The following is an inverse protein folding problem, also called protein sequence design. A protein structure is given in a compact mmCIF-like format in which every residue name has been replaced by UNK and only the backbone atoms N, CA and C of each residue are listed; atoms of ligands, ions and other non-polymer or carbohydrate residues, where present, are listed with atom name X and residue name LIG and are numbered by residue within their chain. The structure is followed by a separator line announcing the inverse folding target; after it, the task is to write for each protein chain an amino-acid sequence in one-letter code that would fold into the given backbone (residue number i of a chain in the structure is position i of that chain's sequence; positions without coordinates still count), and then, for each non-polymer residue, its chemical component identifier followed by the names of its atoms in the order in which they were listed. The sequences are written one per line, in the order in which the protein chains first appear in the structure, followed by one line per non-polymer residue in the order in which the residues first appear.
data_IF_196967134388
#
_entry.id   IF_196967134388
#
_cell.length_a   1.000
_cell.length_b   1.000
_cell.length_c   1.000
_cell.angle_alpha   90.00
_cell.angle_beta   90.00
_cell.angle_gamma   90.00
#
_symmetry.space_group_name_H-M   'P 1'
#
loop_
_entity.id
_entity.type
_entity.pdbx_description
1 polymer ?
#
# COMPACT_ATOMS: atom_id res chain seq x y z
N UNK A 1 -1.54 46.55 16.94
CA UNK A 1 -1.02 45.50 16.13
C UNK A 1 -1.62 43.84 16.65
N UNK A 2 -2.31 43.36 15.59
CA UNK A 2 -2.98 42.28 16.19
C UNK A 2 -2.10 40.97 15.84
N UNK A 3 -1.97 40.32 17.05
CA UNK A 3 -0.74 38.67 17.04
C UNK A 3 -1.91 38.02 15.91
N UNK A 4 -1.23 37.63 14.84
CA UNK A 4 -2.17 36.39 14.51
C UNK A 4 -1.19 34.97 15.37
N UNK A 5 -2.28 34.61 16.09
CA UNK A 5 -1.85 33.59 16.39
C UNK A 5 -1.62 31.94 16.02
N UNK A 6 -0.64 31.30 15.73
CA UNK A 6 -0.32 30.73 14.25
C UNK A 6 -1.82 29.10 14.74
N UNK A 7 -1.96 28.27 14.25
CA UNK A 7 -2.86 27.50 14.45
C UNK A 7 -1.93 26.01 14.77
N UNK A 8 -2.14 25.50 15.83
CA UNK A 8 -1.62 24.48 16.30
C UNK A 8 -1.56 23.16 15.22
N UNK A 9 -0.42 22.80 15.02
CA UNK A 9 0.15 21.87 14.03
C UNK A 9 -0.46 20.42 14.71
N UNK A 10 -1.50 19.50 13.95
CA UNK A 10 -2.17 18.49 13.72
C UNK A 10 -1.13 17.11 14.50
N UNK A 11 -0.97 16.95 15.44
CA UNK A 11 -0.17 15.70 15.30
C UNK A 11 -0.51 14.57 14.84
N UNK A 12 0.71 14.13 13.71
CA UNK A 12 0.86 12.94 12.97
C UNK A 12 1.21 11.69 14.05
N UNK A 13 0.53 10.98 13.83
CA UNK A 13 1.20 9.69 15.20
C UNK A 13 2.71 8.94 14.37
N UNK A 14 2.67 9.43 13.10
CA UNK A 14 4.11 8.62 12.00
C UNK A 14 5.17 8.88 12.71
N UNK A 15 5.76 7.50 12.78
CA UNK A 15 7.20 6.35 13.47
C UNK A 15 7.73 7.80 12.45
N UNK A 16 8.99 8.25 13.07
CA UNK A 16 10.09 9.13 12.66
C UNK A 16 11.32 7.87 11.89
N UNK A 17 11.52 7.69 10.65
CA UNK A 17 12.97 6.83 11.07
C UNK A 17 13.51 7.68 10.22
N UNK A 18 15.06 7.82 10.21
CA UNK A 18 16.49 8.15 9.59
C UNK A 18 17.06 7.07 8.86
N UNK A 19 17.51 7.16 7.60
CA UNK A 19 18.12 5.91 6.70
C UNK A 19 18.57 7.43 5.97
N UNK A 20 20.05 5.87 5.78
CA UNK A 20 21.45 6.03 5.32
C UNK A 20 21.19 5.98 4.06
N UNK A 21 21.45 7.27 2.97
CA UNK A 21 21.70 6.68 1.26
C UNK A 21 22.73 7.33 1.26
N UNK A 22 23.62 6.57 0.43
CA UNK A 22 24.86 7.08 -0.89
C UNK A 22 24.24 8.58 -1.42
N UNK A 23 25.32 8.75 -1.58
CA UNK A 23 25.12 10.35 -2.57
C UNK A 23 24.68 9.87 -3.85
N UNK A 24 24.84 9.44 -4.73
CA UNK A 24 24.05 8.60 -5.95
C UNK A 24 22.38 8.44 -5.80
N UNK A 25 22.01 7.72 -4.76
CA UNK A 25 20.89 7.17 -4.47
C UNK A 25 19.90 8.52 -3.98
N UNK A 26 20.64 9.43 -3.48
CA UNK A 26 19.91 10.76 -2.40
C UNK A 26 19.85 11.48 -3.43
N UNK A 27 20.47 11.81 -4.68
CA UNK A 27 20.81 12.91 -5.91
C UNK A 27 19.60 12.04 -6.90
N UNK A 28 19.91 10.92 -7.27
CA UNK A 28 18.68 10.14 -7.75
C UNK A 28 17.37 10.16 -7.41
N UNK A 29 16.91 10.25 -5.83
CA UNK A 29 15.67 10.13 -4.95
C UNK A 29 14.88 11.81 -5.55
N UNK A 30 16.33 12.40 -5.49
CA UNK A 30 15.82 13.82 -5.31
C UNK A 30 15.60 14.34 -6.84
N UNK A 31 15.50 14.14 -7.66
CA UNK A 31 15.29 14.29 -9.17
C UNK A 31 13.86 14.05 -9.30
N UNK A 32 13.50 11.73 -9.01
CA UNK A 32 12.76 11.92 -9.25
C UNK A 32 11.45 12.13 -8.18
N UNK A 33 11.72 12.86 -7.35
CA UNK A 33 10.38 13.49 -6.26
C UNK A 33 9.95 15.20 -6.67
N UNK A 34 11.28 15.70 -7.60
CA UNK A 34 11.08 16.60 -8.37
C UNK A 34 9.67 16.86 -9.04
N UNK A 35 10.51 15.47 -10.18
CA UNK A 35 9.75 15.20 -11.53
C UNK A 35 8.13 15.03 -11.16
N UNK A 36 7.88 13.96 -9.77
CA UNK A 36 6.81 13.88 -9.13
C UNK A 36 6.18 14.74 -8.59
N UNK A 37 6.68 16.17 -8.34
CA UNK A 37 6.09 17.17 -7.01
C UNK A 37 5.66 16.28 -5.97
N UNK A 38 6.36 15.35 -4.91
CA UNK A 38 5.98 14.91 -3.92
C UNK A 38 7.30 15.29 -3.38
N UNK A 39 7.41 14.94 -2.03
CA UNK A 39 8.43 15.00 -1.52
C UNK A 39 9.34 13.76 -0.96
N UNK A 40 10.24 13.56 -0.73
CA UNK A 40 11.30 12.32 -1.06
C UNK A 40 11.24 11.31 0.19
N UNK A 41 10.68 11.85 1.26
CA UNK A 41 9.86 10.91 2.52
C UNK A 41 8.78 10.39 2.10
N UNK A 42 7.71 11.31 0.82
CA UNK A 42 6.59 10.76 0.59
C UNK A 42 6.85 9.58 -0.45
N UNK A 43 7.18 9.60 -1.27
CA UNK A 43 8.19 8.59 -2.36
C UNK A 43 8.41 7.07 -2.01
N UNK A 44 9.74 7.49 -0.98
CA UNK A 44 9.97 6.61 -0.15
C UNK A 44 8.85 5.71 0.50
N UNK A 45 7.83 6.45 1.08
CA UNK A 45 6.79 5.86 1.79
C UNK A 45 5.67 5.11 0.83
N UNK A 46 5.71 5.63 -0.43
CA UNK A 46 4.43 4.65 -1.42
C UNK A 46 5.29 3.48 -1.88
N UNK A 47 6.49 3.43 -2.31
CA UNK A 47 7.38 2.51 -2.83
C UNK A 47 7.00 1.61 -1.73
N UNK A 48 7.73 2.14 -0.30
CA UNK A 48 7.86 0.74 0.69
C UNK A 48 6.24 0.43 0.96
N UNK A 49 5.60 0.98 0.83
CA UNK A 49 3.59 0.22 0.96
C UNK A 49 3.81 -0.64 -0.17
N UNK A 50 3.69 -0.35 -1.18
CA UNK A 50 3.86 -0.76 -2.31
C UNK A 50 4.82 -2.19 -2.54
N UNK A 51 6.17 -2.20 -1.90
CA UNK A 51 6.79 -3.54 -1.54
C UNK A 51 6.02 -4.22 -0.48
N UNK A 52 5.27 -3.63 0.67
CA UNK A 52 4.69 -4.73 1.46
C UNK A 52 3.52 -5.30 0.57
N UNK A 53 2.74 -4.50 0.23
CA UNK A 53 1.38 -5.65 -0.62
C UNK A 53 2.12 -6.16 -1.80
N UNK A 54 2.91 -5.99 -2.19
CA UNK A 54 3.51 -7.27 -3.25
C UNK A 54 3.83 -8.36 -2.32
N UNK A 55 4.27 -8.35 -1.25
CA UNK A 55 4.95 -9.32 -0.24
C UNK A 55 3.97 -10.33 0.14
N UNK A 56 2.39 -9.40 0.74
CA UNK A 56 1.24 -9.97 1.20
C UNK A 56 1.25 -11.01 -0.12
N UNK A 57 0.70 -10.61 -0.96
CA UNK A 57 0.16 -11.38 -1.83
C UNK A 57 1.11 -12.98 -2.85
N UNK A 58 2.03 -12.41 -2.56
CA UNK A 58 3.17 -14.00 -2.59
C UNK A 58 3.08 -14.51 -1.77
N UNK A 59 2.78 -14.49 -0.28
CA UNK A 59 2.41 -15.08 0.63
C UNK A 59 1.27 -15.63 0.53
N UNK A 60 0.21 -15.35 0.25
CA UNK A 60 -1.37 -16.25 -0.12
C UNK A 60 -0.86 -16.87 -1.05
N UNK A 61 -0.27 -16.67 -2.20
CA UNK A 61 -0.14 -17.89 -3.27
C UNK A 61 0.62 -18.55 -2.65
N UNK A 62 1.46 -18.12 -2.04
CA UNK A 62 2.46 -19.14 -1.81
C UNK A 62 1.65 -20.60 -0.40
N UNK A 63 0.90 -19.72 0.26
CA UNK A 63 -0.06 -20.66 1.21
C UNK A 63 -1.06 -21.48 0.73
N UNK A 64 -2.12 -20.81 -0.35
CA UNK A 64 -2.41 -21.43 -1.34
C UNK A 64 -2.12 -22.57 -1.69
N UNK A 65 -0.51 -22.49 -2.46
CA UNK A 65 -0.12 -23.09 -3.00
C UNK A 65 0.30 -24.63 -2.24
N UNK A 66 0.84 -24.32 -1.24
CA UNK A 66 0.96 -25.42 0.10
C UNK A 66 -0.06 -26.25 0.55
N UNK A 67 -1.28 -25.49 0.61
CA UNK A 67 -2.50 -26.06 1.25
C UNK A 67 -3.04 -27.03 0.28
N UNK A 68 -2.48 -26.98 -1.14
CA UNK A 68 -2.77 -28.01 -2.26
C UNK A 68 -4.62 -26.92 -3.02
N UNK A 69 -4.55 -25.70 -2.41
CA UNK A 69 -5.89 -25.68 -3.30
C UNK A 69 -6.04 -25.40 -4.65
N UNK A 70 -5.31 -26.43 -5.58
CA UNK A 70 -5.70 -26.48 -7.10
C UNK A 70 -6.94 -27.02 -7.95
N UNK A 71 -8.36 -26.68 -6.84
CA UNK A 71 -9.49 -26.75 -7.45
C UNK A 71 -9.81 -25.94 -8.54
N UNK A 72 -9.81 -26.43 -9.60
CA UNK A 72 -9.89 -25.41 -10.66
C UNK A 72 -11.77 -25.89 -10.97
N UNK A 73 -12.06 -24.53 -10.68
CA UNK A 73 -13.42 -24.11 -10.74
C UNK A 73 -14.02 -23.23 -12.21
N UNK A 74 -14.62 -23.42 -12.95
CA UNK A 74 -15.17 -22.82 -13.94
C UNK A 74 -15.45 -21.87 -13.95
N UNK A 75 -15.43 -20.75 -14.50
CA UNK A 75 -16.09 -19.24 -14.38
C UNK A 75 -18.02 -18.96 -13.57
N UNK A 76 -18.35 -20.28 -14.62
CA UNK A 76 -19.64 -20.08 -14.50
C UNK A 76 -19.91 -20.19 -13.06
N UNK A 77 -19.15 -21.45 -12.73
CA UNK A 77 -19.33 -22.32 -11.50
C UNK A 77 -19.22 -21.24 -10.19
N UNK A 78 -18.71 -19.80 -10.14
CA UNK A 78 -17.41 -19.04 -9.74
C UNK A 78 -19.00 -18.01 -9.32
N UNK A 79 -19.64 -17.69 -10.18
CA UNK A 79 -20.57 -16.67 -10.86
C UNK A 79 -21.75 -16.89 -10.26
N UNK A 80 -22.08 -18.51 -10.11
CA UNK A 80 -23.46 -18.73 -9.54
C UNK A 80 -23.02 -19.17 -8.26
N UNK A 81 -22.37 -19.10 -7.57
CA UNK A 81 -22.11 -19.45 -5.89
C UNK A 81 -21.73 -17.78 -5.67
N UNK A 82 -21.12 -17.20 -6.16
CA UNK A 82 -21.28 -15.53 -6.01
C UNK A 82 -22.78 -15.27 -6.02
N UNK A 83 -23.74 -15.41 -7.04
CA UNK A 83 -25.08 -14.89 -6.93
C UNK A 83 -25.75 -16.02 -5.77
N UNK A 84 -25.52 -16.87 -5.65
CA UNK A 84 -25.84 -17.46 -4.07
C UNK A 84 -26.05 -16.72 -3.20
N UNK A 85 -24.82 -16.76 -2.67
CA UNK A 85 -24.26 -15.38 -1.69
C UNK A 85 -25.09 -14.70 -0.88
N UNK A 86 -25.01 -13.56 -2.49
CA UNK A 86 -25.21 -12.25 -2.17
C UNK A 86 -27.10 -12.41 -2.15
N UNK A 87 -27.52 -13.20 -2.71
CA UNK A 87 -29.22 -13.33 -2.73
C UNK A 87 -29.30 -14.02 -1.43
N UNK A 88 -28.89 -14.10 -0.36
CA UNK A 88 -29.20 -15.19 0.67
C UNK A 88 -28.53 -13.79 2.53
N UNK A 89 -28.55 -12.71 1.68
CA UNK A 89 -27.90 -11.70 1.95
C UNK A 89 -29.07 -10.60 2.79
N UNK A 90 -30.15 -10.26 1.56
CA UNK A 90 -31.20 -10.03 1.74
C UNK A 90 -32.57 -10.29 2.96
N UNK A 91 -32.25 -10.60 3.72
CA UNK A 91 -33.61 -10.71 4.73
C UNK A 91 -32.78 -9.98 6.16
#
# INVERSE_FOLDING_TARGET
MTIIKAKPKKKTNLKRTTIFLTDEHHEALRRMAFEKRTSMANLIREAVLEMLEDDEDIRAIQEAEAEGDQEYVTLEEVERKWRKRHKTGEK
#
